data_IF_121600865023
#
_entry.id   IF_121600865023
#
_cell.length_a   1.000
_cell.length_b   1.000
_cell.length_c   1.000
_cell.angle_alpha   90.00
_cell.angle_beta   90.00
_cell.angle_gamma   90.00
#
_symmetry.space_group_name_H-M   'P 1'
#
loop_
_entity.id
_entity.type
_entity.pdbx_description
1 polymer ?
#
# COMPACT_ATOMS: atom_id res chain seq x y z
N UNK A 1 3.87 -3.68 -3.71
CA UNK A 1 4.47 -3.97 -4.90
C UNK A 1 4.49 -2.64 -6.14
N UNK A 2 3.42 -1.94 -6.10
CA UNK A 2 2.97 -0.74 -6.84
C UNK A 2 1.46 -0.59 -6.58
N UNK A 3 1.26 0.94 -7.11
CA UNK A 3 -0.27 1.09 -7.05
C UNK A 3 -0.16 2.06 -8.17
N UNK A 4 -1.35 2.60 -8.69
CA UNK A 4 -2.06 3.35 -10.12
C UNK A 4 -1.25 5.19 -9.53
N UNK A 5 -0.43 6.17 -10.29
CA UNK A 5 -0.63 7.32 -10.17
C UNK A 5 -1.70 7.86 -10.98
N UNK A 6 -2.47 9.05 -9.74
CA UNK A 6 -3.58 9.81 -10.61
C UNK A 6 -5.02 8.89 -10.52
N UNK A 7 -5.07 7.91 -10.27
CA UNK A 7 -6.13 6.93 -9.81
C UNK A 7 -6.82 7.23 -8.13
N UNK A 8 -7.74 7.36 -8.06
CA UNK A 8 -8.71 7.59 -7.00
C UNK A 8 -8.55 6.82 -6.33
N UNK A 9 -8.16 6.25 -4.71
CA UNK A 9 -8.27 5.53 -4.04
C UNK A 9 -9.57 4.37 -3.79
N UNK A 10 -10.52 5.19 -4.01
CA UNK A 10 -11.89 4.24 -4.01
C UNK A 10 -11.99 3.78 -5.38
N UNK A 11 -11.68 4.13 -5.92
CA UNK A 11 -11.69 3.83 -7.66
C UNK A 11 -11.44 2.25 -7.47
N UNK A 12 -12.65 1.44 -8.14
CA UNK A 12 -12.77 -0.26 -7.91
C UNK A 12 -11.57 -0.48 -8.31
N UNK A 13 -10.88 -0.56 -9.59
CA UNK A 13 -10.14 -0.88 -10.11
C UNK A 13 -8.44 0.04 -9.72
N UNK A 14 -8.47 0.38 -8.69
CA UNK A 14 -7.15 0.90 -7.65
C UNK A 14 -6.63 -0.52 -7.13
N UNK A 15 -5.52 -0.59 -6.83
CA UNK A 15 -4.75 -1.88 -5.92
C UNK A 15 -5.12 -1.45 -4.64
N UNK A 16 -5.65 -0.53 -4.01
CA UNK A 16 -6.25 0.19 -2.63
C UNK A 16 -7.64 -1.21 -2.46
N UNK A 17 -8.32 -0.32 -3.55
CA UNK A 17 -9.50 -1.64 -3.95
C UNK A 17 -9.49 -2.87 -3.85
N UNK A 18 -8.81 -3.30 -4.63
CA UNK A 18 -8.46 -4.82 -4.93
C UNK A 18 -8.06 -5.67 -3.77
N UNK A 19 -7.07 -5.12 -3.21
CA UNK A 19 -6.62 -5.84 -1.67
C UNK A 19 -7.34 -5.78 -0.78
N UNK A 20 -8.09 -4.62 -0.18
CA UNK A 20 -9.64 -4.23 0.04
C UNK A 20 -10.08 -4.89 0.19
N UNK A 21 -10.91 -5.81 -0.88
CA UNK A 21 -12.22 -6.54 -1.28
C UNK A 21 -11.77 -7.67 -1.50
N UNK A 22 -10.40 -8.05 -1.83
CA UNK A 22 -9.82 -9.62 -1.97
C UNK A 22 -9.50 -10.00 -0.85
N UNK A 23 -8.98 -9.41 0.40
CA UNK A 23 -7.87 -10.02 0.96
C UNK A 23 -8.23 -8.75 1.86
N UNK A 24 -7.69 -8.20 2.58
CA UNK A 24 -7.86 -7.05 3.89
C UNK A 24 -8.87 -7.29 4.83
N UNK A 25 -9.84 -7.50 4.16
CA UNK A 25 -12.09 -7.44 4.62
C UNK A 25 -11.89 -8.62 5.48
N UNK A 26 -11.47 -9.66 4.96
CA UNK A 26 -11.43 -11.37 4.95
C UNK A 26 -10.80 -11.71 6.06
N UNK A 27 -9.79 -10.66 6.92
CA UNK A 27 -8.93 -11.66 7.57
C UNK A 27 -9.07 -10.51 9.06
N UNK A 28 -8.65 -11.23 10.35
CA UNK A 28 -8.37 -10.53 11.23
C UNK A 28 -7.02 -9.56 11.13
N UNK A 29 -6.79 -8.51 10.01
CA UNK A 29 -5.80 -7.93 10.09
C UNK A 29 -6.00 -6.37 10.74
N UNK A 30 -5.09 -5.87 11.67
CA UNK A 30 -5.44 -4.48 11.74
C UNK A 30 -5.42 -3.38 10.82
N UNK A 31 -6.49 -2.48 10.79
CA UNK A 31 -6.45 -1.78 9.53
C UNK A 31 -4.64 -0.63 8.94
N UNK A 32 -4.48 -0.91 10.52
CA UNK A 32 -3.38 0.10 10.57
C UNK A 32 -2.22 -0.49 10.31
N UNK A 33 -1.79 -2.08 10.26
CA UNK A 33 -0.98 -2.81 9.63
C UNK A 33 -1.09 -2.73 7.97
N UNK A 34 -2.07 -2.12 7.86
CA UNK A 34 -1.83 -2.14 6.36
C UNK A 34 -1.71 -1.04 5.11
N UNK A 35 -0.25 -1.40 4.73
CA UNK A 35 0.30 -0.18 4.38
C UNK A 35 0.46 -0.62 2.55
N UNK A 36 -0.22 0.57 1.52
CA UNK A 36 -0.47 0.33 0.49
C UNK A 36 0.48 1.97 0.35
N UNK A 37 1.04 2.16 -1.18
CA UNK A 37 1.60 3.44 -1.59
C UNK A 37 -0.02 4.37 -2.22
N UNK A 38 0.56 5.42 -1.89
CA UNK A 38 -0.07 6.92 -2.17
C UNK A 38 0.35 7.55 -3.71
N UNK A 39 -0.55 6.32 -4.44
CA UNK A 39 -0.14 6.97 -5.88
C UNK A 39 -0.88 8.47 -6.07
N UNK A 40 -1.55 9.31 -5.10
CA UNK A 40 -1.90 10.82 -5.59
C UNK A 40 -1.08 11.50 -3.99
N UNK A 41 -0.12 10.57 -3.83
CA UNK A 41 0.58 11.87 -3.01
C UNK A 41 1.22 13.23 -3.94
N UNK A 42 1.20 14.67 -3.25
CA UNK A 42 1.75 15.58 -3.69
C UNK A 42 2.95 15.34 -4.81
N UNK A 43 4.03 14.20 -3.49
CA UNK A 43 5.31 14.06 -4.35
C UNK A 43 5.65 12.83 -4.14
N UNK A 44 5.17 12.19 -5.25
CA UNK A 44 5.88 10.59 -5.89
C UNK A 44 6.71 10.21 -5.02
N UNK A 45 7.94 11.01 -5.31
CA UNK A 45 9.33 10.45 -4.69
C UNK A 45 9.32 10.67 -3.29
N UNK A 46 8.76 11.27 -2.32
CA UNK A 46 9.35 11.46 -1.00
C UNK A 46 7.51 10.44 -0.93
N UNK A 47 6.61 9.77 -1.25
CA UNK A 47 6.23 9.12 -0.55
C UNK A 47 6.71 7.58 -1.20
N UNK A 48 8.00 6.73 -2.05
CA UNK A 48 8.39 6.47 -1.97
C UNK A 48 9.24 6.23 -1.53
N UNK A 49 10.47 7.00 -0.86
CA UNK A 49 11.00 7.62 -0.05
C UNK A 49 10.91 6.75 1.43
N UNK A 50 9.51 7.79 1.77
CA UNK A 50 8.77 7.34 2.91
C UNK A 50 8.37 5.83 3.62
N UNK A 51 7.87 4.99 2.28
CA UNK A 51 7.67 3.91 2.47
C UNK A 51 9.05 3.03 2.23
N UNK A 52 9.89 3.42 1.96
CA UNK A 52 11.07 2.77 1.95
C UNK A 52 11.65 2.54 3.72
N UNK A 53 11.42 3.97 4.43
CA UNK A 53 11.72 4.10 5.73
C UNK A 53 10.62 3.26 6.44
N UNK A 54 9.37 3.34 6.39
CA UNK A 54 8.47 2.62 6.80
C UNK A 54 8.85 0.71 6.56
N UNK A 55 9.26 0.32 5.76
CA UNK A 55 9.97 -0.59 5.91
C UNK A 55 11.07 -1.35 6.63
N UNK A 56 12.55 -0.27 6.41
CA UNK A 56 13.35 -0.16 7.32
C UNK A 56 13.33 -0.38 8.67
N UNK A 57 12.11 0.80 9.12
CA UNK A 57 11.95 0.61 10.20
C UNK A 57 10.95 -0.56 11.27
N UNK A 58 10.53 -1.14 10.13
CA UNK A 58 9.41 -2.60 10.44
C UNK A 58 10.70 -3.95 10.50
N UNK A 59 12.28 -3.71 10.18
CA UNK A 59 13.02 -4.41 10.44
C UNK A 59 13.45 -4.96 8.77
N UNK A 60 12.96 -4.45 7.65
CA UNK A 60 12.73 -5.03 6.40
C UNK A 60 11.79 -6.12 5.89
N UNK A 61 11.61 -6.81 5.07
CA UNK A 61 10.24 -7.29 4.90
C UNK A 61 10.77 -8.98 4.54
N UNK A 62 10.47 -10.21 5.69
CA UNK A 62 10.73 -11.47 5.90
C UNK A 62 10.34 -12.62 4.68
N UNK A 63 8.98 -12.10 3.98
CA UNK A 63 8.09 -12.93 3.01
C UNK A 63 7.83 -11.93 2.14
N UNK A 64 8.45 -11.69 0.64
CA UNK A 64 7.84 -10.92 -0.27
C UNK A 64 6.89 -12.08 -1.62
N UNK A 65 5.86 -12.31 -1.90
CA UNK A 65 4.96 -12.66 -2.76
C UNK A 65 4.85 -12.10 -3.57
N UNK A 66 5.34 -12.16 -5.30
CA UNK A 66 4.96 -11.75 -6.49
C UNK A 66 4.95 -12.73 -7.65
#
# INVERSE_FOLDING_TARGET
MDEYVGLPRNHPESYHSYMWNNFFKHVDIDPSNAHILDGNAEDLQAECDAFEEKIKEAGGIDLFVG
#
